data_IF_235310370671
#
_entry.id   IF_235310370671
#
_cell.length_a   1.000
_cell.length_b   1.000
_cell.length_c   1.000
_cell.angle_alpha   90.00
_cell.angle_beta   90.00
_cell.angle_gamma   90.00
#
_symmetry.space_group_name_H-M   'P 1'
#
loop_
_entity.id
_entity.type
_entity.pdbx_description
1 polymer ?
#
# COMPACT_ATOMS: atom_id res chain seq x y z
N UNK A 1 -25.97 -2.40 30.55
CA UNK A 1 -25.11 -1.09 30.29
C UNK A 1 -24.59 -1.98 28.75
N UNK A 2 -24.94 -1.43 27.42
CA UNK A 2 -24.13 -1.96 26.01
C UNK A 2 -23.18 -1.38 25.78
N UNK A 3 -21.75 -2.12 25.92
CA UNK A 3 -20.69 -1.95 25.39
C UNK A 3 -20.61 -1.73 23.95
N UNK A 4 -20.67 -0.54 23.40
CA UNK A 4 -20.43 -0.02 21.47
C UNK A 4 -19.28 -0.66 21.65
N UNK A 5 -18.95 -1.67 20.68
CA UNK A 5 -17.53 -2.10 20.08
C UNK A 5 -17.46 -1.05 18.94
N UNK A 6 -16.71 0.00 18.86
CA UNK A 6 -16.52 0.91 17.87
C UNK A 6 -15.18 0.04 16.98
N UNK A 7 -15.96 -0.54 16.09
CA UNK A 7 -14.63 -1.30 15.36
C UNK A 7 -14.06 -0.24 14.37
N UNK A 8 -12.78 0.26 14.40
CA UNK A 8 -12.04 0.65 13.21
C UNK A 8 -12.42 0.00 12.28
N UNK A 9 -13.08 0.84 10.89
CA UNK A 9 -12.93 0.35 9.71
C UNK A 9 -12.11 0.77 9.37
N UNK A 10 -10.68 -0.42 9.64
CA UNK A 10 -9.27 -0.19 8.72
C UNK A 10 -9.35 -0.47 7.51
N UNK A 11 -9.93 0.55 6.37
CA UNK A 11 -10.23 0.20 4.97
C UNK A 11 -8.85 -0.22 4.38
N UNK A 12 -8.90 -1.02 3.42
CA UNK A 12 -7.86 -1.20 2.83
C UNK A 12 -7.18 -0.16 1.76
N UNK A 13 -6.21 -0.30 1.35
CA UNK A 13 -5.32 0.65 0.79
C UNK A 13 -5.54 0.79 -0.86
N UNK A 14 -6.59 1.62 -1.58
CA UNK A 14 -6.08 1.34 -2.84
C UNK A 14 -5.59 2.36 -3.72
N UNK A 15 -5.05 2.02 -4.53
CA UNK A 15 -3.74 2.99 -5.48
C UNK A 15 -3.61 2.86 -6.63
N UNK A 16 -2.56 3.20 -7.11
CA UNK A 16 -1.97 3.17 -8.40
C UNK A 16 -0.08 2.31 -8.43
N UNK A 17 0.19 1.69 -9.24
CA UNK A 17 1.05 1.93 -9.22
C UNK A 17 1.61 2.60 -10.44
N UNK A 18 2.75 4.09 -9.67
CA UNK A 18 2.68 4.27 -10.93
C UNK A 18 3.77 4.02 -12.33
N UNK A 19 4.58 2.97 -12.12
CA UNK A 19 5.79 2.88 -12.93
C UNK A 19 5.23 1.78 -13.96
N UNK A 20 3.82 0.73 -13.74
CA UNK A 20 3.43 -0.07 -14.94
C UNK A 20 1.62 0.79 -15.01
N UNK A 21 1.32 2.06 -14.37
CA UNK A 21 -0.01 2.52 -14.23
C UNK A 21 -1.14 1.75 -13.91
N UNK A 22 -0.71 0.28 -13.11
CA UNK A 22 -1.60 -0.50 -13.01
C UNK A 22 -2.49 -0.17 -11.28
N UNK A 23 -3.84 -1.01 -11.16
CA UNK A 23 -4.36 -0.40 -9.92
C UNK A 23 -4.02 -1.43 -8.93
N UNK A 24 -3.38 -1.07 -7.69
CA UNK A 24 -2.75 -2.20 -6.38
C UNK A 24 -3.23 -1.49 -5.34
N UNK A 25 -3.95 -3.15 -4.11
CA UNK A 25 -4.68 -2.56 -3.19
C UNK A 25 -3.70 -3.34 -2.33
N UNK A 26 -3.80 -2.50 -1.22
CA UNK A 26 -2.76 -3.40 0.32
C UNK A 26 -4.07 -3.42 1.08
N UNK A 27 -3.98 -4.82 1.21
CA UNK A 27 -4.92 -5.62 2.24
C UNK A 27 -5.50 -4.74 3.74
N UNK A 28 -6.50 -4.92 4.09
CA UNK A 28 -6.44 -4.37 5.38
C UNK A 28 -5.62 -4.90 6.71
N UNK A 29 -4.86 -4.04 7.18
CA UNK A 29 -4.50 -4.46 8.67
C UNK A 29 -2.79 -4.67 8.48
N UNK A 30 -2.24 -4.63 7.29
CA UNK A 30 -0.79 -4.28 6.99
C UNK A 30 -0.37 -3.00 7.55
N UNK A 31 0.77 -2.98 8.39
CA UNK A 31 1.47 -2.55 8.93
C UNK A 31 2.21 -0.96 7.68
N UNK A 32 2.16 -0.41 7.07
CA UNK A 32 2.79 0.16 6.18
C UNK A 32 3.81 1.14 6.70
N UNK A 33 5.26 0.97 6.67
CA UNK A 33 6.21 1.50 7.48
C UNK A 33 7.36 1.26 6.41
N UNK A 34 8.81 2.53 6.64
CA UNK A 34 9.95 2.07 5.78
C UNK A 34 10.56 0.92 6.82
N UNK A 35 11.39 0.47 5.75
CA UNK A 35 11.95 -0.88 6.18
C UNK A 35 11.07 -2.02 6.93
N UNK A 36 9.86 -2.03 5.87
CA UNK A 36 9.03 -3.73 5.98
C UNK A 36 9.04 -3.59 4.76
N UNK A 37 8.72 -5.11 4.33
CA UNK A 37 7.85 -5.55 4.12
C UNK A 37 6.25 -5.43 3.62
N UNK A 38 5.52 -5.33 2.54
CA UNK A 38 4.22 -5.35 2.15
C UNK A 38 3.88 -5.89 1.30
N UNK A 39 2.87 -7.10 0.88
CA UNK A 39 2.04 -7.56 -0.07
C UNK A 39 1.01 -6.70 -0.43
N UNK A 40 1.35 -6.47 -1.44
CA UNK A 40 0.33 -5.51 -2.37
C UNK A 40 -0.71 -6.29 -3.54
N UNK A 41 -1.36 -5.96 -3.70
CA UNK A 41 -2.30 -7.01 -4.59
C UNK A 41 -1.95 -5.52 -6.10
N UNK A 42 -1.51 -6.44 -7.57
CA UNK A 42 -1.35 -5.67 -8.63
C UNK A 42 -2.77 -6.19 -9.44
N UNK A 43 -3.23 -5.43 -10.35
CA UNK A 43 -4.48 -5.80 -10.77
C UNK A 43 -4.21 -7.18 -12.11
N UNK A 44 -2.63 -6.72 -12.95
CA UNK A 44 -2.55 -7.46 -13.88
C UNK A 44 -1.24 -8.66 -13.45
N UNK A 45 -0.70 -8.37 -12.30
CA UNK A 45 0.10 -9.29 -12.18
C UNK A 45 -0.22 -10.06 -10.69
N UNK A 46 -1.31 -9.99 -9.68
CA UNK A 46 -1.86 -10.52 -8.59
C UNK A 46 -0.90 -10.10 -7.63
N UNK A 47 -0.72 -10.53 -6.03
CA UNK A 47 0.19 -10.32 -5.24
C UNK A 47 1.22 -9.96 -5.80
N UNK A 48 1.84 -9.61 -4.99
CA UNK A 48 3.47 -8.99 -5.15
C UNK A 48 3.92 -8.48 -3.71
N UNK A 49 5.41 -8.81 -3.21
CA UNK A 49 5.79 -8.80 -2.24
C UNK A 49 6.59 -7.18 -2.47
N UNK A 50 6.87 -6.05 -1.46
CA UNK A 50 7.41 -4.76 -1.72
C UNK A 50 7.83 -4.33 -0.55
N UNK A 51 9.54 -3.91 -0.44
CA UNK A 51 10.05 -3.55 0.77
C UNK A 51 9.96 -2.22 0.51
N UNK A 52 9.51 -1.55 1.63
CA UNK A 52 8.89 -0.16 2.19
C UNK A 52 10.27 0.88 1.88
N UNK A 53 10.74 1.74 0.98
CA UNK A 53 11.69 2.22 1.11
C UNK A 53 11.57 3.82 2.03
N UNK A 54 10.77 4.35 1.35
CA UNK A 54 9.99 5.67 1.65
C UNK A 54 8.72 5.79 2.00
N UNK A 55 8.12 6.76 2.56
CA UNK A 55 6.51 7.18 2.89
C UNK A 55 6.36 8.62 2.22
N UNK A 56 5.47 9.37 1.95
CA UNK A 56 5.61 10.54 1.42
C UNK A 56 3.71 11.16 1.46
N UNK A 57 3.52 11.77 1.99
CA UNK A 57 2.08 12.89 1.93
C UNK A 57 2.32 13.39 0.95
N UNK A 58 1.46 13.78 -0.13
CA UNK A 58 1.00 14.51 -1.17
C UNK A 58 -0.63 14.92 -1.12
N UNK A 59 -0.60 16.01 -0.70
CA UNK A 59 -2.00 16.70 -1.28
C UNK A 59 -3.49 15.76 -0.70
N UNK A 60 -3.76 14.51 -1.49
CA UNK A 60 -5.09 13.46 -1.35
C UNK A 60 -3.99 12.17 -1.38
N UNK A 61 -2.77 12.00 -1.57
CA UNK A 61 -2.23 10.48 -1.52
C UNK A 61 -1.15 10.84 -0.91
N UNK A 62 -0.80 9.23 -0.92
CA UNK A 62 0.33 9.09 0.15
C UNK A 62 1.20 8.14 -1.37
N UNK A 63 2.42 9.10 -1.34
CA UNK A 63 3.39 8.31 -2.05
C UNK A 63 4.00 6.85 -1.37
N UNK A 64 4.40 5.60 -1.72
CA UNK A 64 5.26 4.44 -1.52
C UNK A 64 6.27 4.74 -2.81
N UNK A 65 7.67 4.67 -2.07
CA UNK A 65 8.63 4.69 -2.91
C UNK A 65 9.16 2.88 -2.32
N UNK A 66 9.07 2.07 -3.34
CA UNK A 66 9.14 0.77 -2.75
C UNK A 66 9.84 -0.15 -3.93
N UNK A 67 10.45 -1.20 -3.41
CA UNK A 67 11.74 -2.56 -4.04
C UNK A 67 11.15 -3.33 -4.16
N UNK A 68 10.70 -4.83 -5.41
CA UNK A 68 9.98 -5.44 -5.40
C UNK A 68 11.07 -6.30 -4.93
N UNK A 69 10.80 -7.05 -4.18
CA UNK A 69 11.68 -8.31 -3.20
C UNK A 69 11.81 -9.44 -4.35
N UNK A 70 11.07 -9.70 -5.48
CA UNK A 70 11.56 -10.73 -6.66
C UNK A 70 12.34 -10.61 -7.32
N UNK A 71 12.53 -9.00 -7.80
CA UNK A 71 13.16 -8.51 -8.75
C UNK A 71 14.10 -7.53 -8.76
N UNK A 72 14.49 -7.07 -7.53
CA UNK A 72 14.73 -5.47 -6.99
C UNK A 72 14.69 -4.70 -7.52
N UNK A 73 13.80 -4.46 -8.73
CA UNK A 73 13.23 -2.97 -9.17
C UNK A 73 12.26 -2.09 -8.22
N UNK A 74 13.19 -1.02 -8.18
CA UNK A 74 12.40 0.19 -7.54
C UNK A 74 11.11 0.62 -8.10
N UNK A 75 10.31 0.89 -7.49
CA UNK A 75 8.58 1.52 -7.88
C UNK A 75 8.16 2.40 -6.59
N UNK A 76 7.14 3.33 -7.70
CA UNK A 76 6.50 3.85 -6.47
C UNK A 76 5.02 3.81 -6.52
N UNK A 77 4.33 3.54 -5.46
CA UNK A 77 2.89 3.32 -5.09
C UNK A 77 2.25 4.97 -4.90
N UNK A 78 1.17 5.64 -5.37
CA UNK A 78 0.62 6.26 -5.11
C UNK A 78 -1.32 6.15 -4.57
N UNK A 79 -0.80 6.18 -2.61
CA UNK A 79 -1.99 5.08 -2.16
C UNK A 79 -3.05 6.65 -2.17
N UNK A 80 -4.69 6.10 -2.12
CA UNK A 80 -5.98 7.57 -1.59
C UNK A 80 -5.65 7.35 -0.05
N UNK A 81 -5.74 9.05 0.39
CA UNK A 81 -5.40 9.08 1.73
C UNK A 81 -6.87 9.55 1.99
N UNK A 82 -7.58 8.36 2.46
CA UNK A 82 -8.84 8.14 2.72
C UNK A 82 -9.59 8.39 3.97
#
# INVERSE_FOLDING_TARGET
>A
MAASVVGTQAFAWDGTNTTTGTSVEIERGQLVRSGRTIEVYDSDQGYKEYDVDSIRRYGRTVEIEATDTATGESTTLEMDDE
#
